data_IF_143447000070
#
_entry.id   IF_143447000070
#
_cell.length_a   1.000
_cell.length_b   1.000
_cell.length_c   1.000
_cell.angle_alpha   90.00
_cell.angle_beta   90.00
_cell.angle_gamma   90.00
#
_symmetry.space_group_name_H-M   'P 1'
#
loop_
_entity.id
_entity.type
_entity.pdbx_description
1 polymer ?
#
# COMPACT_ATOMS: atom_id res chain seq x y z
N UNK A 1 -16.81 20.85 -10.37
CA UNK A 1 -18.00 20.24 -10.07
C UNK A 1 -17.87 19.41 -8.82
N UNK A 2 -18.71 19.83 -7.73
CA UNK A 2 -18.95 19.31 -6.60
C UNK A 2 -19.71 18.33 -6.99
N UNK A 3 -19.81 16.99 -7.16
CA UNK A 3 -20.53 15.95 -6.90
C UNK A 3 -20.90 15.74 -5.47
N UNK A 4 -22.02 16.24 -5.67
CA UNK A 4 -22.90 16.25 -3.87
C UNK A 4 -23.18 14.88 -4.06
N UNK A 5 -22.60 14.10 -3.26
CA UNK A 5 -23.15 13.05 -2.70
C UNK A 5 -24.08 13.17 -1.34
N UNK A 6 -25.38 12.35 -1.87
CA UNK A 6 -26.62 12.42 -1.17
C UNK A 6 -26.56 11.17 -0.83
N UNK A 7 -26.46 10.90 0.64
CA UNK A 7 -26.49 9.79 1.88
C UNK A 7 -28.49 9.10 2.14
N UNK A 8 -28.57 8.35 2.24
CA UNK A 8 -29.92 8.17 2.80
C UNK A 8 -30.66 9.61 3.58
N UNK A 9 -31.60 10.01 3.14
CA UNK A 9 -32.16 11.13 3.74
C UNK A 9 -34.06 10.63 4.66
N UNK A 10 -34.33 9.62 4.44
CA UNK A 10 -35.33 9.06 5.36
C UNK A 10 -35.39 7.38 4.86
N UNK A 11 -35.87 7.14 6.53
CA UNK A 11 -36.40 5.51 6.30
C UNK A 11 -37.68 5.12 6.55
N UNK A 12 -38.57 4.71 5.91
CA UNK A 12 -39.80 4.26 6.14
C UNK A 12 -40.21 3.15 6.43
N UNK A 13 -40.82 2.37 7.29
CA UNK A 13 -41.73 0.94 7.02
C UNK A 13 -43.38 1.44 6.86
N UNK A 14 -43.55 -0.19 6.71
CA UNK A 14 -45.21 0.13 6.79
C UNK A 14 -45.51 -1.24 7.59
N UNK A 15 -46.43 -1.04 8.53
CA UNK A 15 -46.84 -1.77 9.38
C UNK A 15 -48.88 -1.81 10.05
N UNK A 16 -48.68 -3.01 10.08
CA UNK A 16 -50.45 -3.16 9.74
C UNK A 16 -50.46 -2.30 11.60
N UNK A 17 -51.28 -2.05 11.97
CA UNK A 17 -51.51 -1.23 13.05
C UNK A 17 -50.81 -0.25 13.26
N UNK A 18 -49.93 0.81 12.69
CA UNK A 18 -49.04 1.41 13.20
C UNK A 18 -49.87 3.01 12.35
N UNK A 19 -49.20 3.93 13.09
CA UNK A 19 -48.74 4.98 12.20
C UNK A 19 -48.99 5.48 10.90
N UNK A 20 -47.09 4.67 10.67
CA UNK A 20 -46.68 4.73 9.06
C UNK A 20 -47.93 3.41 8.66
N UNK A 21 -48.21 3.50 8.23
CA UNK A 21 -49.25 2.82 7.44
C UNK A 21 -49.52 2.88 5.69
N UNK A 22 -49.43 2.02 4.78
CA UNK A 22 -49.57 2.23 3.64
C UNK A 22 -50.40 3.21 3.24
N UNK A 23 -49.83 4.19 2.02
CA UNK A 23 -50.67 5.15 1.34
C UNK A 23 -51.12 4.86 0.24
N UNK A 24 -52.84 5.28 0.22
CA UNK A 24 -53.56 4.95 -1.18
C UNK A 24 -52.73 4.63 -1.91
N UNK A 25 -53.06 3.89 -3.35
CA UNK A 25 -52.58 3.62 -4.56
C UNK A 25 -53.16 3.89 -5.43
N UNK A 26 -54.25 4.30 -5.64
CA UNK A 26 -55.50 4.70 -5.85
C UNK A 26 -55.95 5.88 -6.52
N UNK A 27 -55.24 6.76 -5.22
CA UNK A 27 -56.35 8.12 -5.58
C UNK A 27 -54.81 9.12 -5.46
N UNK A 28 -55.12 10.79 -6.24
CA UNK A 28 -53.92 11.75 -5.83
C UNK A 28 -53.84 11.86 -4.70
N UNK A 29 -54.76 12.02 -3.43
CA UNK A 29 -54.33 12.35 -2.15
C UNK A 29 -53.64 11.04 -1.70
N UNK A 30 -53.48 9.57 -2.71
CA UNK A 30 -52.36 9.09 -2.20
C UNK A 30 -50.96 9.27 -2.69
N UNK A 31 -50.49 10.09 -3.55
CA UNK A 31 -49.63 10.51 -4.04
C UNK A 31 -48.97 11.82 -2.95
N UNK A 32 -49.65 12.52 -2.65
CA UNK A 32 -49.78 13.59 -1.69
C UNK A 32 -49.24 12.67 0.02
N UNK A 33 -49.65 11.55 0.32
CA UNK A 33 -49.02 10.49 1.41
C UNK A 33 -47.99 9.62 1.39
N UNK A 34 -47.53 9.83 -0.18
CA UNK A 34 -45.92 9.09 -0.46
C UNK A 34 -45.59 10.20 -0.43
N UNK A 35 -45.41 10.98 -0.97
CA UNK A 35 -44.47 12.72 -1.04
C UNK A 35 -44.12 12.38 0.71
N UNK A 36 -45.08 12.77 1.71
CA UNK A 36 -44.76 13.21 2.97
C UNK A 36 -43.56 11.62 3.18
N UNK A 37 -43.98 10.52 2.96
CA UNK A 37 -43.05 9.19 3.75
C UNK A 37 -41.45 9.09 3.00
N UNK A 38 -41.31 10.06 1.80
CA UNK A 38 -40.61 10.28 1.09
C UNK A 38 -39.14 11.20 2.21
N UNK A 39 -40.26 12.15 2.79
CA UNK A 39 -39.36 13.19 3.19
C UNK A 39 -39.31 12.98 4.89
N UNK A 40 -39.94 11.95 5.03
CA UNK A 40 -39.68 11.39 6.59
C UNK A 40 -40.85 11.93 7.81
N UNK A 41 -42.01 12.02 6.63
CA UNK A 41 -43.36 12.36 7.76
C UNK A 41 -44.29 11.50 7.63
N UNK A 42 -45.36 11.55 8.50
CA UNK A 42 -46.36 10.23 8.66
C UNK A 42 -46.86 10.46 7.69
N UNK A 43 -47.86 9.27 6.64
CA UNK A 43 -48.57 9.55 5.40
C UNK A 43 -49.64 10.46 5.54
N UNK A 44 -50.04 10.38 6.31
CA UNK A 44 -51.60 10.82 6.89
C UNK A 44 -51.47 12.08 8.33
N UNK A 45 -52.30 13.01 8.06
CA UNK A 45 -52.88 13.55 7.03
C UNK A 45 -51.70 13.69 5.71
N UNK A 46 -52.26 13.95 4.46
CA UNK A 46 -51.39 14.45 3.73
C UNK A 46 -51.13 15.48 3.41
N UNK A 47 -50.13 15.43 2.65
CA UNK A 47 -49.41 16.78 2.44
C UNK A 47 -50.35 17.83 1.49
N UNK A 48 -50.12 18.91 2.48
CA UNK A 48 -49.39 20.13 2.95
C UNK A 48 -49.47 19.69 4.46
N UNK A 49 -49.71 18.88 5.10
CA UNK A 49 -49.62 18.75 6.31
C UNK A 49 -48.25 17.77 6.83
N UNK A 50 -47.27 18.24 7.15
CA UNK A 50 -46.37 17.41 7.53
C UNK A 50 -46.01 16.86 9.42
N UNK A 51 -46.23 15.74 9.46
CA UNK A 51 -45.96 15.15 11.14
C UNK A 51 -44.96 14.58 10.88
N UNK A 52 -43.39 14.95 11.61
CA UNK A 52 -43.09 13.86 11.41
C UNK A 52 -42.89 12.46 12.94
N UNK A 53 -41.73 11.62 12.21
CA UNK A 53 -41.69 10.08 12.98
C UNK A 53 -41.32 10.54 14.46
N UNK A 54 -42.05 9.82 15.55
CA UNK A 54 -41.47 9.81 16.84
C UNK A 54 -41.16 8.60 17.07
N UNK A 55 -39.57 8.41 17.05
CA UNK A 55 -39.18 7.35 17.99
C UNK A 55 -39.90 6.97 19.52
N UNK A 56 -40.46 5.62 19.49
CA UNK A 56 -41.31 5.28 21.07
C UNK A 56 -40.45 5.33 21.52
N UNK A 57 -39.30 4.86 21.87
CA UNK A 57 -38.23 4.73 22.42
C UNK A 57 -37.82 6.04 23.55
N UNK A 58 -37.62 6.93 22.71
CA UNK A 58 -37.25 8.55 23.17
C UNK A 58 -38.70 9.18 23.01
N UNK A 59 -39.02 9.63 22.47
CA UNK A 59 -40.19 10.00 22.28
C UNK A 59 -39.88 11.60 21.22
N UNK A 60 -38.72 11.60 20.60
CA UNK A 60 -37.70 12.57 19.62
C UNK A 60 -38.15 12.69 18.33
N UNK A 61 -38.37 13.28 17.71
CA UNK A 61 -38.62 13.32 16.36
C UNK A 61 -37.37 12.68 15.71
N UNK A 62 -37.98 12.12 14.42
CA UNK A 62 -36.52 11.26 13.64
C UNK A 62 -37.48 11.51 11.87
N UNK A 63 -36.86 11.39 11.27
CA UNK A 63 -36.85 11.19 9.57
C UNK A 63 -36.31 9.77 9.44
N UNK A 64 -36.26 8.38 10.46
CA UNK A 64 -35.66 7.56 10.34
C UNK A 64 -36.67 6.51 11.24
N UNK A 65 -37.42 5.54 10.78
CA UNK A 65 -38.17 4.61 11.62
C UNK A 65 -37.16 3.54 12.16
N UNK A 66 -37.53 2.93 12.56
CA UNK A 66 -36.54 1.98 13.25
C UNK A 66 -34.97 0.99 13.29
N UNK A 67 -34.81 2.70 13.83
CA UNK A 67 -33.36 3.55 13.87
C UNK A 67 -32.51 2.79 15.21
N UNK A 68 -33.42 2.13 15.82
CA UNK A 68 -32.76 0.95 16.74
C UNK A 68 -31.31 -0.09 16.11
N UNK A 69 -31.07 -0.30 17.63
CA UNK A 69 -29.74 -1.67 17.10
C UNK A 69 -30.64 -3.46 17.83
N UNK A 70 -30.93 -4.12 16.84
CA UNK A 70 -30.78 -5.23 17.61
C UNK A 70 -29.93 -6.02 18.39
N UNK A 71 -28.79 -5.47 18.33
CA UNK A 71 -27.78 -6.31 18.64
C UNK A 71 -27.23 -5.95 20.30
N UNK A 72 -27.77 -4.49 20.50
CA UNK A 72 -27.75 -4.12 22.14
C UNK A 72 -28.72 -3.75 22.38
N UNK A 73 -29.80 -3.60 21.63
CA UNK A 73 -31.13 -3.91 22.43
C UNK A 73 -31.50 -2.15 22.35
N UNK A 74 -31.10 -1.30 21.91
CA UNK A 74 -31.24 0.27 22.32
C UNK A 74 -32.07 0.29 21.33
N UNK A 75 -32.88 1.62 21.25
CA UNK A 75 -33.31 2.36 20.12
C UNK A 75 -34.79 1.73 19.73
N UNK A 76 -35.58 2.22 18.86
CA UNK A 76 -36.71 1.85 17.92
C UNK A 76 -36.41 0.31 17.66
N UNK A 77 -36.98 -0.55 17.88
CA UNK A 77 -36.36 -2.34 17.17
C UNK A 77 -37.92 -2.33 16.74
N UNK A 78 -37.95 -3.12 15.43
CA UNK A 78 -38.96 -3.89 15.04
C UNK A 78 -39.42 -5.37 15.27
N UNK A 79 -40.37 -5.46 16.53
CA UNK A 79 -41.14 -6.79 17.03
C UNK A 79 -40.56 -6.58 18.39
N UNK A 80 -40.63 -5.50 18.85
CA UNK A 80 -40.27 -4.86 20.15
C UNK A 80 -41.57 -4.00 20.36
N UNK A 81 -41.44 -2.51 19.73
CA UNK A 81 -42.72 -1.64 20.22
C UNK A 81 -44.19 -2.35 19.38
N UNK A 82 -43.69 -3.22 17.78
CA UNK A 82 -45.24 -3.57 17.14
C UNK A 82 -44.83 -4.77 17.21
N UNK A 83 -45.88 -6.14 17.13
CA UNK A 83 -45.54 -7.54 16.94
C UNK A 83 -44.92 -7.86 15.97
N UNK A 84 -44.11 -9.14 15.86
CA UNK A 84 -43.83 -9.22 14.05
C UNK A 84 -44.94 -9.48 13.34
N UNK A 85 -44.81 -9.00 12.20
CA UNK A 85 -45.85 -9.20 10.34
C UNK A 85 -44.74 -8.81 9.65
N UNK A 86 -46.12 -8.38 8.47
CA UNK A 86 -45.39 -8.34 7.75
C UNK A 86 -44.72 -6.90 7.51
N UNK A 87 -43.67 -6.42 6.44
CA UNK A 87 -43.41 -5.08 6.64
C UNK A 87 -42.76 -5.42 5.00
N UNK A 88 -42.97 -3.29 4.85
CA UNK A 88 -42.31 -3.13 3.33
C UNK A 88 -41.89 -2.14 4.15
N UNK A 89 -40.86 -1.46 3.38
CA UNK A 89 -40.06 -0.68 3.45
C UNK A 89 -39.46 0.25 2.59
N UNK A 90 -38.99 1.84 2.73
CA UNK A 90 -39.32 2.62 1.86
C UNK A 90 -37.68 3.35 1.93
N UNK A 91 -36.87 3.05 1.42
CA UNK A 91 -35.49 4.23 1.71
C UNK A 91 -35.70 5.35 0.84
N UNK A 92 -34.95 6.57 0.78
CA UNK A 92 -34.85 7.94 0.44
C UNK A 92 -33.89 8.22 0.29
N UNK A 93 -33.41 9.06 -0.94
CA UNK A 93 -32.50 10.17 -0.94
C UNK A 93 -32.83 11.27 -1.92
N UNK A 94 -32.64 12.08 -1.30
CA UNK A 94 -32.75 13.79 -2.03
C UNK A 94 -33.98 14.39 -0.71
N UNK A 95 -34.50 15.58 -0.78
CA UNK A 95 -35.01 15.85 -2.69
C UNK A 95 -33.60 16.77 -3.05
N UNK A 96 -33.68 16.33 -4.42
CA UNK A 96 -32.81 16.87 -5.00
C UNK A 96 -33.21 17.32 -6.52
N UNK A 97 -32.53 18.80 -7.35
CA UNK A 97 -32.87 19.09 -8.60
C UNK A 97 -32.32 18.18 -9.82
N UNK A 98 -33.16 18.16 -10.81
CA UNK A 98 -32.29 17.26 -11.94
C UNK A 98 -32.74 18.27 -13.23
N UNK A 99 -31.88 19.17 -13.56
CA UNK A 99 -32.29 20.13 -14.82
C UNK A 99 -32.10 19.21 -16.08
N UNK A 100 -32.81 19.71 -17.40
CA UNK A 100 -33.01 19.13 -18.37
C UNK A 100 -31.14 18.65 -18.93
N UNK A 101 -31.28 17.60 -18.89
CA UNK A 101 -29.74 17.11 -19.57
C UNK A 101 -28.93 16.48 -18.12
N UNK A 102 -29.04 16.50 -16.95
CA UNK A 102 -28.53 16.23 -16.01
C UNK A 102 -29.27 14.98 -15.76
N UNK A 103 -27.70 13.66 -15.40
CA UNK A 103 -28.16 12.89 -15.08
C UNK A 103 -27.75 12.55 -13.34
N UNK A 104 -28.79 11.32 -12.68
CA UNK A 104 -28.65 11.18 -10.85
C UNK A 104 -28.41 9.99 -11.37
N UNK A 105 -27.33 9.03 -10.53
CA UNK A 105 -26.98 7.53 -10.12
C UNK A 105 -27.06 7.45 -8.70
N UNK A 106 -27.87 6.68 -8.69
CA UNK A 106 -28.36 6.15 -7.39
C UNK A 106 -28.11 4.74 -7.66
N UNK A 107 -26.49 4.49 -6.29
CA UNK A 107 -26.15 2.98 -5.71
C UNK A 107 -27.13 2.30 -4.18
N UNK A 108 -27.31 1.31 -5.00
CA UNK A 108 -28.10 0.81 -3.99
C UNK A 108 -27.16 -0.97 -3.83
N UNK A 109 -26.31 -0.83 -2.08
CA UNK A 109 -25.88 -2.25 -1.70
C UNK A 109 -27.14 -3.08 -1.11
N UNK A 110 -26.72 -4.48 -1.30
CA UNK A 110 -27.78 -5.15 -0.65
C UNK A 110 -26.53 -6.26 0.11
N UNK A 111 -26.62 -6.07 2.05
CA UNK A 111 -25.66 -6.87 2.08
C UNK A 111 -26.68 -7.80 3.09
N UNK A 112 -25.76 -9.32 3.19
CA UNK A 112 -26.46 -10.32 4.14
C UNK A 112 -25.64 -10.84 4.76
N UNK A 113 -26.21 -11.55 5.97
CA UNK A 113 -25.28 -11.79 7.33
C UNK A 113 -26.12 -13.08 7.89
N UNK A 114 -25.43 -13.83 7.93
CA UNK A 114 -25.92 -15.50 8.88
C UNK A 114 -25.07 -15.58 9.62
N UNK A 115 -25.27 -15.36 11.06
CA UNK A 115 -24.78 -15.79 12.52
C UNK A 115 -25.59 -16.99 13.43
N UNK A 116 -25.33 -17.32 14.20
CA UNK A 116 -25.97 -18.14 15.07
C UNK A 116 -27.30 -18.43 15.12
N UNK A 117 -28.19 -16.82 15.31
CA UNK A 117 -29.32 -16.27 15.43
C UNK A 117 -29.69 -15.54 14.86
N UNK A 118 -30.83 -15.22 14.68
CA UNK A 118 -31.19 -13.68 14.41
C UNK A 118 -30.70 -12.58 14.44
N UNK A 119 -30.70 -12.50 15.96
CA UNK A 119 -29.66 -11.18 16.36
C UNK A 119 -27.96 -10.98 16.24
N UNK A 120 -27.39 -12.42 16.43
CA UNK A 120 -25.69 -12.42 15.48
C UNK A 120 -25.90 -12.31 13.98
N UNK A 121 -27.08 -12.27 13.28
CA UNK A 121 -26.93 -12.50 12.00
C UNK A 121 -27.20 -11.06 11.46
N UNK A 122 -27.93 -10.39 12.43
CA UNK A 122 -27.77 -8.62 12.05
C UNK A 122 -26.21 -8.35 12.54
N UNK A 123 -25.50 -8.67 13.42
CA UNK A 123 -24.11 -7.85 13.49
C UNK A 123 -23.38 -8.66 12.29
N UNK A 124 -23.38 -9.77 11.82
CA UNK A 124 -22.86 -10.02 10.45
C UNK A 124 -23.51 -9.24 9.54
N UNK A 125 -24.32 -9.24 9.27
CA UNK A 125 -25.05 -7.83 8.57
C UNK A 125 -24.25 -6.36 7.76
N UNK A 126 -24.35 -6.07 9.40
CA UNK A 126 -23.69 -4.69 9.65
C UNK A 126 -22.16 -4.76 9.07
N UNK A 127 -21.51 -5.92 9.57
CA UNK A 127 -20.14 -5.97 9.28
C UNK A 127 -19.58 -6.30 7.60
N UNK A 128 -20.26 -7.29 6.96
CA UNK A 128 -20.84 -6.97 5.42
C UNK A 128 -21.00 -5.81 4.96
N UNK A 129 -21.98 -4.59 5.41
CA UNK A 129 -22.70 -3.49 4.97
C UNK A 129 -21.23 -2.34 5.73
N UNK A 130 -20.31 -2.44 5.80
CA UNK A 130 -19.15 -1.87 6.28
C UNK A 130 -18.14 -2.19 4.83
N UNK A 131 -17.97 -3.42 4.36
CA UNK A 131 -17.49 -3.85 3.45
C UNK A 131 -17.93 -3.23 1.77
N UNK A 132 -19.43 -3.07 1.53
CA UNK A 132 -19.85 -2.85 0.96
C UNK A 132 -19.67 -1.47 0.62
N UNK A 133 -20.02 -0.55 1.83
CA UNK A 133 -20.01 1.21 2.17
C UNK A 133 -18.21 1.50 1.77
N UNK A 134 -17.13 0.70 2.23
CA UNK A 134 -16.11 0.82 1.55
C UNK A 134 -15.43 0.63 0.32
N UNK A 135 -16.37 -0.03 -0.48
CA UNK A 135 -15.78 -0.76 -1.71
C UNK A 135 -16.39 1.27 -2.52
N UNK A 136 -17.29 1.11 -1.99
CA UNK A 136 -18.17 2.46 -2.98
C UNK A 136 -17.45 3.31 -2.84
N UNK A 137 -16.81 3.78 -1.20
CA UNK A 137 -16.11 5.13 -0.65
C UNK A 137 -14.81 4.96 -2.06
N UNK A 138 -14.15 3.94 -1.98
CA UNK A 138 -12.79 3.42 -2.72
C UNK A 138 -13.62 3.55 -4.65
N UNK A 139 -14.28 4.11 -5.01
CA UNK A 139 -15.17 4.37 -6.60
C UNK A 139 -15.05 2.36 -7.27
N UNK A 140 -15.15 1.71 -5.81
CA UNK A 140 -15.34 -0.42 -6.73
C UNK A 140 -13.51 -0.14 -6.79
N UNK A 141 -12.52 0.81 -6.73
CA UNK A 141 -11.16 0.40 -6.59
C UNK A 141 -10.76 -0.27 -5.30
N UNK A 142 -11.02 -1.51 -5.02
CA UNK A 142 -10.53 -2.23 -3.99
C UNK A 142 -8.85 -2.42 -4.04
N UNK A 143 -8.16 -2.41 -2.33
CA UNK A 143 -6.82 -2.98 -2.66
C UNK A 143 -6.32 -3.87 -3.08
N UNK A 144 -5.40 -4.17 -3.48
CA UNK A 144 -4.94 -5.46 -3.91
C UNK A 144 -3.96 -6.06 -2.60
N UNK A 145 -3.57 -7.46 -2.28
CA UNK A 145 -2.90 -8.28 -1.47
C UNK A 145 -1.45 -8.18 -2.29
N UNK A 146 -0.29 -8.28 -1.57
CA UNK A 146 1.05 -7.98 -2.47
C UNK A 146 1.10 -9.05 -3.34
N UNK A 147 1.79 -9.50 -4.51
CA UNK A 147 2.14 -10.61 -5.10
C UNK A 147 2.80 -11.80 -4.60
N UNK A 148 1.93 -13.17 -4.77
CA UNK A 148 3.00 -13.88 -4.53
C UNK A 148 4.35 -14.59 -4.51
N UNK A 149 4.88 -14.43 -3.56
CA UNK A 149 6.28 -15.17 -3.45
C UNK A 149 6.67 -16.17 -4.65
N UNK A 150 7.66 -16.00 -5.04
CA UNK A 150 8.25 -17.03 -6.17
C UNK A 150 9.02 -17.91 -5.26
N UNK A 151 8.97 -19.58 -4.83
CA UNK A 151 9.53 -20.76 -4.10
C UNK A 151 10.02 -21.27 -4.86
N UNK A 152 11.46 -21.68 -4.67
CA UNK A 152 12.52 -22.97 -5.07
C UNK A 152 12.35 -23.70 -3.74
N UNK A 153 12.58 -25.02 -3.81
CA UNK A 153 13.02 -25.73 -3.34
C UNK A 153 14.28 -26.42 -2.93
N UNK A 154 15.08 -26.76 -1.95
CA UNK A 154 16.32 -27.16 -1.48
C UNK A 154 15.96 -28.48 -1.00
N UNK A 155 16.81 -29.71 -1.83
CA UNK A 155 16.61 -30.98 -0.62
C UNK A 155 17.92 -31.31 0.11
N UNK A 156 17.85 -31.71 0.87
CA UNK A 156 18.78 -32.25 1.87
C UNK A 156 18.70 -33.22 2.71
N UNK A 157 19.99 -34.04 3.36
CA UNK A 157 19.23 -35.12 4.16
C UNK A 157 19.22 -35.01 5.20
N UNK A 158 17.60 -35.59 5.40
CA UNK A 158 16.98 -35.21 6.36
C UNK A 158 15.95 -34.01 6.85
N UNK A 159 16.15 -33.03 5.85
CA UNK A 159 16.11 -31.60 6.12
C UNK A 159 15.63 -30.88 4.79
N UNK A 160 14.90 -29.98 4.32
CA UNK A 160 14.57 -29.38 3.47
C UNK A 160 14.76 -27.89 3.51
N UNK A 161 14.75 -26.93 1.97
CA UNK A 161 14.81 -25.47 2.45
C UNK A 161 13.71 -25.20 1.57
N UNK A 162 12.94 -23.83 1.32
CA UNK A 162 12.49 -22.88 0.89
C UNK A 162 13.32 -21.27 0.33
N UNK A 163 13.29 -21.40 -0.55
CA UNK A 163 13.91 -20.07 -1.01
C UNK A 163 13.18 -19.36 -1.90
N UNK A 164 12.78 -17.92 -1.60
CA UNK A 164 11.91 -17.39 -2.46
C UNK A 164 12.66 -16.04 -2.78
N UNK A 165 14.18 -15.76 -2.07
CA UNK A 165 14.76 -14.38 -2.15
C UNK A 165 15.96 -14.67 -3.51
N UNK A 166 15.76 -15.69 -4.34
CA UNK A 166 17.00 -15.56 -5.38
C UNK A 166 16.41 -14.96 -6.46
N UNK A 167 14.98 -14.70 -6.58
CA UNK A 167 14.78 -13.67 -8.12
C UNK A 167 14.45 -12.27 -7.44
N UNK A 168 15.23 -11.32 -7.63
CA UNK A 168 15.37 -9.48 -7.43
C UNK A 168 14.11 -9.43 -7.74
N UNK A 169 13.35 -9.67 -9.10
CA UNK A 169 12.51 -9.10 -9.93
C UNK A 169 10.75 -9.51 -8.99
N UNK A 170 10.71 -10.45 -8.47
CA UNK A 170 9.91 -11.73 -7.82
C UNK A 170 9.97 -10.63 -6.34
N UNK A 171 10.90 -10.65 -5.45
CA UNK A 171 11.12 -10.25 -3.71
C UNK A 171 10.55 -8.62 -4.42
N UNK A 172 10.93 -7.93 -5.61
CA UNK A 172 11.16 -6.55 -5.33
C UNK A 172 9.04 -5.98 -5.66
N UNK A 173 8.36 -7.31 -6.90
CA UNK A 173 7.28 -6.99 -7.12
C UNK A 173 6.17 -7.68 -5.94
N UNK A 174 6.81 -7.91 -5.09
CA UNK A 174 6.29 -8.42 -3.37
C UNK A 174 6.32 -7.19 -2.62
N UNK A 175 7.63 -7.00 -2.20
CA UNK A 175 7.73 -6.17 -1.40
C UNK A 175 7.88 -4.63 -1.33
N UNK A 176 7.85 -4.50 -2.50
CA UNK A 176 7.77 -3.06 -3.01
C UNK A 176 6.39 -2.62 -3.05
N UNK A 177 5.74 -3.44 -2.93
CA UNK A 177 3.53 -3.56 -3.25
C UNK A 177 2.88 -2.39 -2.21
N UNK A 178 2.70 -1.79 -2.83
CA UNK A 178 1.84 -0.48 -2.15
C UNK A 178 0.26 -0.48 -2.75
N UNK A 179 -0.89 -1.12 -2.18
CA UNK A 179 -2.22 -0.72 -2.95
C UNK A 179 -3.10 -0.30 -1.98
N UNK A 180 -3.85 1.48 -1.83
CA UNK A 180 -4.59 2.14 -1.32
C UNK A 180 -3.97 2.35 0.28
N UNK A 181 -2.82 2.23 0.34
CA UNK A 181 -2.03 2.74 1.59
C UNK A 181 -1.89 1.45 2.37
N UNK A 182 -1.97 -0.04 1.67
CA UNK A 182 -1.48 -1.37 1.97
C UNK A 182 0.07 -1.20 1.69
N UNK A 183 1.11 -1.70 2.90
CA UNK A 183 2.11 -1.92 2.74
C UNK A 183 2.36 -2.94 2.97
N UNK A 184 3.46 -4.18 1.92
CA UNK A 184 4.36 -4.90 2.49
C UNK A 184 4.49 -4.96 3.64
N UNK A 185 4.07 -6.29 4.56
CA UNK A 185 4.76 -6.72 6.05
C UNK A 185 5.02 -7.66 6.45
N UNK A 186 5.10 -8.86 5.86
CA UNK A 186 6.02 -9.95 6.01
C UNK A 186 5.35 -11.21 4.87
N UNK A 187 5.99 -12.41 5.08
CA UNK A 187 5.69 -13.72 5.20
C UNK A 187 5.36 -14.66 6.04
N UNK A 188 4.52 -15.60 5.49
CA UNK A 188 4.30 -16.55 6.56
C UNK A 188 4.48 -17.35 5.55
N UNK A 189 4.75 -18.70 6.13
CA UNK A 189 5.29 -20.50 5.74
C UNK A 189 4.14 -21.15 6.41
N UNK A 190 3.53 -21.68 5.22
CA UNK A 190 2.79 -23.06 6.13
C UNK A 190 3.28 -24.32 5.80
N UNK A 191 3.74 -25.25 6.46
CA UNK A 191 3.15 -27.12 6.42
C UNK A 191 1.97 -27.66 6.63
N UNK A 192 1.77 -28.05 5.21
CA UNK A 192 0.62 -28.35 4.78
C UNK A 192 0.41 -30.06 4.46
N UNK A 193 -0.67 -30.57 4.84
CA UNK A 193 -0.87 -32.23 5.16
C UNK A 193 -0.56 -32.91 3.64
N UNK A 194 -1.41 -32.40 3.01
CA UNK A 194 -1.67 -32.78 1.04
C UNK A 194 -1.22 -31.68 0.78
N UNK A 195 -0.54 -31.88 -0.82
CA UNK A 195 -0.91 -30.91 -2.08
C UNK A 195 -2.32 -30.52 -2.52
N UNK A 196 -3.64 -31.02 -1.56
CA UNK A 196 -4.52 -30.58 -2.21
C UNK A 196 -5.27 -29.88 -0.85
N UNK A 197 -4.97 -29.76 0.15
CA UNK A 197 -5.01 -29.34 1.47
C UNK A 197 -5.53 -28.11 1.86
N UNK A 198 -6.66 -27.50 1.89
CA UNK A 198 -6.41 -25.93 2.48
C UNK A 198 -5.85 -25.09 3.29
N UNK A 199 -5.21 -24.24 3.04
CA UNK A 199 -4.14 -23.03 3.91
C UNK A 199 -4.82 -23.23 5.61
N UNK A 200 -5.71 -23.06 5.56
CA UNK A 200 -6.47 -23.41 6.94
C UNK A 200 -6.28 -24.66 7.91
N UNK A 201 -5.89 -25.98 7.08
CA UNK A 201 -5.47 -26.97 7.51
C UNK A 201 -3.84 -26.74 7.84
N UNK A 202 -3.37 -26.00 6.97
CA UNK A 202 -2.00 -25.70 7.37
C UNK A 202 -1.44 -25.81 8.69
N UNK A 203 -0.60 -25.86 9.45
CA UNK A 203 0.40 -25.60 10.45
C UNK A 203 1.23 -24.51 10.27
N UNK A 204 0.86 -23.17 10.49
CA UNK A 204 1.75 -22.10 10.71
C UNK A 204 2.89 -22.26 10.99
N UNK A 205 4.51 -22.58 10.12
CA UNK A 205 5.57 -22.92 10.99
C UNK A 205 6.68 -21.46 10.96
N UNK A 206 6.53 -20.03 10.50
CA UNK A 206 7.40 -19.41 10.68
C UNK A 206 6.19 -18.31 9.98
N UNK A 207 6.80 -16.97 10.73
CA UNK A 207 6.55 -15.59 10.26
C UNK A 207 7.78 -14.66 9.71
N UNK A 208 7.96 -13.61 8.99
CA UNK A 208 9.05 -13.32 8.70
C UNK A 208 8.62 -11.82 8.44
N UNK A 209 8.57 -10.91 9.31
CA UNK A 209 7.88 -9.52 8.87
C UNK A 209 8.89 -8.45 9.01
N UNK A 210 8.90 -7.02 8.75
CA UNK A 210 9.68 -6.18 9.38
C UNK A 210 9.63 -5.70 10.49
N UNK A 211 10.95 -5.36 11.33
CA UNK A 211 10.68 -4.67 12.01
C UNK A 211 10.49 -3.10 12.40
N UNK A 212 9.10 -3.32 13.03
CA UNK A 212 8.22 -2.00 13.08
C UNK A 212 7.17 -1.89 14.13
N UNK A 213 7.56 -2.72 15.55
CA UNK A 213 6.68 -3.30 16.69
C UNK A 213 5.17 -3.60 16.20
N UNK A 214 4.93 -3.75 14.86
CA UNK A 214 3.83 -4.53 14.48
C UNK A 214 3.87 -6.26 14.57
N UNK A 215 3.47 -6.65 16.07
CA UNK A 215 3.91 -8.05 16.05
C UNK A 215 2.03 -8.71 15.38
N UNK A 216 0.70 -7.80 16.24
CA UNK A 216 -0.72 -8.51 16.04
C UNK A 216 -1.22 -7.76 15.19
N UNK A 217 -2.15 -8.10 14.08
CA UNK A 217 -2.51 -7.59 13.21
C UNK A 217 -4.22 -7.98 13.55
N UNK A 218 -5.07 -7.36 14.14
CA UNK A 218 -6.32 -7.85 14.82
C UNK A 218 -7.40 -7.18 13.23
N UNK A 219 -8.05 -8.04 12.75
CA UNK A 219 -8.96 -7.33 11.60
C UNK A 219 -10.68 -8.34 12.58
N UNK A 220 -11.60 -7.84 11.87
CA UNK A 220 -13.00 -8.32 12.71
C UNK A 220 -12.99 -9.35 11.57
N UNK A 221 -13.60 -10.69 12.47
CA UNK A 221 -13.81 -11.94 12.18
C UNK A 221 -15.24 -12.33 12.94
N UNK A 222 -15.89 -13.00 12.44
CA UNK A 222 -16.96 -13.74 13.37
C UNK A 222 -16.87 -15.16 14.67
N UNK A 223 -16.58 -14.79 15.53
CA UNK A 223 -16.86 -15.50 16.15
C UNK A 223 -17.88 -16.50 16.51
N UNK A 224 -17.28 -17.93 15.87
CA UNK A 224 -18.00 -19.42 15.71
C UNK A 224 -18.66 -19.63 16.96
N UNK A 225 -18.69 -19.13 18.35
CA UNK A 225 -19.35 -19.84 19.01
C UNK A 225 -20.57 -18.62 19.27
N UNK A 226 -20.26 -17.31 19.41
CA UNK A 226 -21.53 -16.36 19.51
C UNK A 226 -21.66 -16.15 18.35
N UNK A 227 -21.74 -16.01 17.54
CA UNK A 227 -21.90 -15.34 15.91
C UNK A 227 -21.47 -14.06 15.99
N UNK A 228 -20.98 -13.57 16.56
CA UNK A 228 -20.88 -12.01 16.82
C UNK A 228 -19.59 -11.83 16.04
N UNK A 229 -19.35 -10.10 15.35
CA UNK A 229 -18.24 -9.64 15.00
C UNK A 229 -17.40 -9.24 16.40
N UNK A 230 -15.91 -9.87 16.14
CA UNK A 230 -15.17 -10.01 17.04
C UNK A 230 -13.68 -8.97 16.45
N UNK A 231 -12.95 -8.42 16.85
CA UNK A 231 -11.48 -8.52 16.77
C UNK A 231 -10.95 -9.32 16.97
N UNK A 232 -10.43 -10.12 16.24
CA UNK A 232 -9.29 -11.49 16.48
C UNK A 232 -8.19 -11.12 15.39
N UNK A 233 -6.82 -11.74 15.95
CA UNK A 233 -5.25 -11.92 15.07
C UNK A 233 -5.85 -12.36 14.06
N UNK A 234 -5.77 -11.96 13.05
CA UNK A 234 -5.37 -12.41 11.68
C UNK A 234 -4.42 -12.62 11.11
N UNK A 235 -3.25 -11.82 11.52
CA UNK A 235 -1.85 -12.04 11.85
C UNK A 235 -1.24 -12.04 12.94
N UNK A 236 0.09 -13.25 13.03
CA UNK A 236 0.78 -12.97 14.27
C UNK A 236 2.02 -12.59 13.71
N UNK A 237 3.26 -11.22 13.87
CA UNK A 237 4.52 -11.05 13.40
C UNK A 237 5.24 -11.55 14.19
N UNK A 238 6.67 -11.77 13.89
CA UNK A 238 7.45 -12.14 15.27
C UNK A 238 8.62 -10.69 14.88
N UNK A 239 8.43 -9.91 14.24
CA UNK A 239 9.02 -8.27 14.60
C UNK A 239 10.67 -8.87 14.40
N UNK A 240 10.87 -9.64 13.68
CA UNK A 240 12.27 -10.23 13.96
C UNK A 240 13.12 -9.78 12.62
N UNK A 241 12.24 -9.17 11.82
CA UNK A 241 13.00 -8.80 10.26
C UNK A 241 12.65 -9.85 9.17
N UNK A 242 12.52 -9.13 8.03
CA UNK A 242 12.03 -10.01 6.59
C UNK A 242 13.36 -11.21 6.37
N UNK A 243 12.85 -12.19 6.21
CA UNK A 243 13.80 -13.25 5.67
C UNK A 243 12.73 -13.68 4.20
N UNK A 244 13.92 -14.53 3.72
CA UNK A 244 13.43 -14.42 2.23
C UNK A 244 13.96 -16.06 2.36
N UNK A 245 14.31 -16.76 3.18
CA UNK A 245 14.06 -18.55 3.08
C UNK A 245 13.82 -19.20 4.85
N UNK A 246 13.35 -20.30 4.58
CA UNK A 246 12.73 -20.96 5.56
C UNK A 246 13.86 -22.33 5.71
N UNK A 247 14.25 -23.10 6.28
CA UNK A 247 14.37 -24.18 6.60
C UNK A 247 14.26 -25.53 7.93
N UNK A 248 13.98 -26.53 7.77
CA UNK A 248 13.12 -27.18 8.81
C UNK A 248 13.70 -28.90 8.56
N UNK A 249 14.39 -29.43 9.63
CA UNK A 249 14.46 -30.88 9.74
C UNK A 249 13.21 -30.94 10.16
N UNK A 250 12.32 -30.49 10.56
CA UNK A 250 11.31 -31.49 11.57
C UNK A 250 9.41 -31.20 11.30
N UNK A 251 8.84 -32.26 11.05
CA UNK A 251 7.51 -32.33 10.08
C UNK A 251 6.83 -31.79 11.23
N UNK A 252 6.10 -30.58 11.49
CA UNK A 252 5.20 -29.84 12.33
C UNK A 252 3.49 -30.88 12.63
N UNK A 253 3.07 -31.00 10.90
CA UNK A 253 1.80 -32.40 11.18
C UNK A 253 1.71 -32.88 11.52
N UNK A 254 3.24 -33.87 11.56
CA UNK A 254 3.18 -35.20 11.92
C UNK A 254 3.88 -35.68 13.39
N UNK A 255 4.13 -34.46 13.99
CA UNK A 255 5.03 -33.89 14.91
C UNK A 255 6.13 -34.97 15.09
N UNK A 256 7.27 -34.71 14.10
CA UNK A 256 8.11 -35.76 13.87
C UNK A 256 9.38 -35.68 13.32
N UNK A 257 10.41 -35.58 13.45
CA UNK A 257 11.85 -35.50 12.42
C UNK A 257 11.31 -35.54 10.91
N UNK A 258 12.07 -35.10 9.99
CA UNK A 258 11.40 -35.70 8.54
C UNK A 258 12.55 -36.72 8.54
N UNK A 259 12.23 -37.42 7.36
CA UNK A 259 12.60 -38.67 6.32
C UNK A 259 12.89 -38.17 4.83
N UNK A 260 14.54 -39.04 4.77
CA UNK A 260 14.42 -39.14 3.19
C UNK A 260 13.92 -39.66 2.59
N UNK A 261 13.23 -39.36 1.39
CA UNK A 261 11.98 -40.14 0.80
C UNK A 261 10.72 -40.06 0.69
N UNK A 262 10.26 -38.92 1.70
CA UNK A 262 9.01 -38.84 1.75
C UNK A 262 8.96 -37.30 1.40
N UNK A 263 7.67 -37.25 0.57
CA UNK A 263 7.04 -35.69 -0.17
C UNK A 263 6.29 -34.91 1.07
N UNK A 264 6.96 -33.75 1.32
CA UNK A 264 6.16 -32.58 2.69
C UNK A 264 5.63 -31.86 1.63
N UNK A 265 4.68 -30.97 2.22
CA UNK A 265 4.09 -29.86 1.34
C UNK A 265 3.87 -28.61 2.00
N UNK A 266 4.39 -27.33 1.01
CA UNK A 266 4.85 -26.43 2.19
C UNK A 266 3.67 -25.09 1.33
N UNK A 267 3.43 -24.46 1.99
CA UNK A 267 2.81 -22.84 0.94
C UNK A 267 3.42 -21.25 1.90
N UNK A 268 3.67 -20.52 0.70
CA UNK A 268 4.16 -19.09 1.43
C UNK A 268 3.39 -18.27 1.10
N UNK A 269 3.23 -17.85 1.75
CA UNK A 269 2.42 -16.19 1.19
C UNK A 269 3.21 -15.09 1.92
N UNK A 270 2.57 -13.61 1.03
CA UNK A 270 3.01 -12.57 1.42
C UNK A 270 1.70 -11.91 2.40
N UNK A 271 2.17 -11.16 3.31
CA UNK A 271 0.62 -10.29 3.51
C UNK A 271 1.53 -8.70 3.74
N UNK A 272 0.04 -7.84 3.33
CA UNK A 272 0.29 -6.59 3.70
C UNK A 272 -0.43 -6.05 4.77
N UNK A 273 0.04 -4.61 5.61
CA UNK A 273 -0.74 -4.18 6.66
C UNK A 273 -1.19 -2.68 6.31
N UNK A 274 -2.11 -2.01 6.18
CA UNK A 274 -2.64 -0.51 6.85
C UNK A 274 -2.28 -0.07 7.93
N UNK A 275 -1.11 0.75 8.29
CA UNK A 275 -1.36 1.57 9.16
C UNK A 275 -1.80 2.24 10.07
N UNK A 276 -2.73 3.38 9.16
CA UNK A 276 -3.76 4.27 8.94
C UNK A 276 -4.93 4.00 8.51
N UNK A 277 -5.97 3.47 9.60
CA UNK A 277 -6.94 3.75 9.33
C UNK A 277 -8.10 4.73 8.32
N UNK A 278 -8.30 4.45 7.30
CA UNK A 278 -8.91 5.34 6.12
C UNK A 278 -10.30 4.78 5.93
N UNK A 279 -11.20 4.41 7.30
CA UNK A 279 -12.37 3.44 7.15
C UNK A 279 -12.10 2.35 6.34
N UNK A 280 -11.43 1.60 6.14
CA UNK A 280 -11.18 0.21 5.91
C UNK A 280 -11.72 -0.73 6.65
N UNK A 281 -12.37 -1.77 6.65
CA UNK A 281 -13.22 -2.92 7.59
C UNK A 281 -12.18 -3.76 7.12
N UNK A 282 -10.60 -3.71 7.43
CA UNK A 282 -9.88 -4.32 7.74
C UNK A 282 -8.26 -3.89 7.19
N UNK A 283 -7.82 -4.42 8.12
CA UNK A 283 -6.31 -4.10 8.45
C UNK A 283 -4.69 -4.91 7.78
N UNK A 284 -5.21 -6.08 7.17
CA UNK A 284 -4.20 -6.85 6.53
C UNK A 284 -5.06 -7.63 5.23
N UNK A 285 -4.00 -7.68 4.13
CA UNK A 285 -4.28 -8.89 2.63
C UNK A 285 -3.13 -10.08 2.66
N UNK A 286 -3.91 -10.92 2.68
CA UNK A 286 -2.61 -12.04 2.51
C UNK A 286 -2.63 -12.36 0.86
N UNK A 287 -1.76 -12.67 0.51
CA UNK A 287 -1.55 -12.88 -1.08
C UNK A 287 -1.96 -14.33 -1.16
N UNK A 288 -2.36 -14.90 -3.09
CA UNK A 288 -2.55 -15.90 -2.93
C UNK A 288 -1.03 -17.08 -2.15
N UNK A 289 -1.74 -18.29 -2.08
CA UNK A 289 0.17 -19.22 -1.57
C UNK A 289 0.42 -19.67 -2.65
N UNK A 290 1.79 -19.49 -2.70
CA UNK A 290 2.28 -20.43 -3.71
C UNK A 290 2.66 -21.35 -3.18
N UNK A 291 2.80 -22.84 -3.46
CA UNK A 291 2.49 -24.18 -3.07
C UNK A 291 3.85 -24.68 -3.51
N UNK A 292 4.34 -25.87 -2.90
CA UNK A 292 5.60 -26.26 -2.97
C UNK A 292 5.71 -27.76 -2.47
N UNK A 293 6.11 -28.84 -3.15
CA UNK A 293 6.99 -30.19 -2.68
C UNK A 293 7.90 -30.59 -2.62
N UNK A 294 8.61 -30.87 -1.77
CA UNK A 294 9.96 -31.04 -1.86
C UNK A 294 9.74 -32.65 -0.75
N UNK A 295 11.34 -33.01 -1.06
CA UNK A 295 11.42 -34.69 -0.68
C UNK A 295 12.98 -34.37 -0.27
N UNK A 296 13.09 -34.33 1.48
CA UNK A 296 14.25 -35.12 1.46
C UNK A 296 15.15 -36.00 1.08
N UNK A 297 16.33 -35.87 0.26
CA UNK A 297 17.25 -36.81 0.40
C UNK A 297 18.88 -37.02 0.75
N UNK A 298 19.19 -37.99 0.82
CA UNK A 298 20.91 -37.88 0.64
C UNK A 298 21.21 -37.67 -0.27
N UNK A 299 22.68 -37.20 -0.08
CA UNK A 299 23.80 -36.55 -1.91
C UNK A 299 23.72 -37.37 -2.50
N UNK A 300 23.86 -36.92 -4.27
CA UNK A 300 24.37 -38.74 -5.14
C UNK A 300 25.40 -38.61 -4.45
N UNK A 301 25.46 -40.47 -5.10
CA UNK A 301 27.34 -40.80 -4.60
C UNK A 301 27.77 -40.50 -5.87
N UNK A 302 28.91 -39.72 -4.90
CA UNK A 302 30.19 -39.05 -5.51
C UNK A 302 30.24 -37.45 -5.34
N UNK A 303 29.15 -37.04 -5.01
CA UNK A 303 29.04 -35.62 -4.16
C UNK A 303 29.34 -35.64 -3.03
N UNK A 304 29.87 -34.59 -3.00
CA UNK A 304 30.84 -33.93 -1.49
C UNK A 304 29.99 -32.69 -1.37
N UNK A 305 29.33 -32.33 -0.36
CA UNK A 305 29.24 -31.41 0.01
C UNK A 305 29.78 -30.76 1.32
N UNK A 306 30.65 -29.40 1.05
CA UNK A 306 31.54 -29.53 2.43
C UNK A 306 31.18 -28.18 3.25
N UNK A 307 30.12 -27.85 3.26
CA UNK A 307 29.05 -26.83 3.93
C UNK A 307 27.63 -27.43 4.17
N UNK A 308 27.19 -26.95 5.47
CA UNK A 308 26.40 -27.61 5.80
C UNK A 308 24.87 -25.65 5.82
N UNK A 309 23.91 -26.31 5.85
CA UNK A 309 23.10 -25.32 5.38
C UNK A 309 22.91 -24.59 6.66
N UNK A 310 22.58 -22.93 6.04
CA UNK A 310 22.75 -22.15 7.55
C UNK A 310 23.99 -21.70 8.38
N UNK A 311 25.26 -22.60 7.76
CA UNK A 311 26.29 -21.96 7.97
C UNK A 311 26.98 -20.66 7.71
N UNK A 312 26.95 -20.34 8.51
CA UNK A 312 28.40 -18.86 8.52
C UNK A 312 29.64 -18.57 7.83
N UNK A 313 29.55 -17.95 6.64
CA UNK A 313 31.27 -18.11 5.99
C UNK A 313 31.67 -16.61 6.62
N UNK A 314 32.84 -16.95 7.21
CA UNK A 314 33.57 -16.14 7.53
C UNK A 314 33.95 -14.95 6.44
N UNK A 315 33.67 -13.41 6.45
CA UNK A 315 33.96 -12.53 5.53
C UNK A 315 35.31 -11.62 5.82
N UNK A 316 36.07 -11.18 4.80
CA UNK A 316 37.33 -11.03 4.78
C UNK A 316 36.41 -9.51 4.65
N UNK A 317 36.93 -8.19 5.82
CA UNK A 317 36.22 -6.63 5.29
C UNK A 317 37.76 -6.04 4.91
N UNK A 318 37.36 -5.58 3.47
CA UNK A 318 38.83 -4.96 2.89
C UNK A 318 38.17 -3.22 2.86
N UNK A 319 37.28 -2.53 3.36
CA UNK A 319 36.72 -1.66 2.36
C UNK A 319 37.27 -0.58 4.33
N UNK A 320 36.80 0.67 4.34
CA UNK A 320 36.71 1.73 5.33
C UNK A 320 35.22 1.69 5.68
N UNK A 321 34.28 1.09 5.65
CA UNK A 321 33.20 1.33 5.91
C UNK A 321 32.94 0.48 7.30
N UNK A 322 31.94 1.08 7.79
CA UNK A 322 32.10 0.30 9.58
C UNK A 322 31.01 -0.73 9.58
N UNK A 323 30.06 -1.32 8.60
CA UNK A 323 29.32 -2.31 8.46
C UNK A 323 30.14 -3.07 8.33
N UNK A 324 29.23 -4.32 8.63
CA UNK A 324 29.33 -5.61 8.99
C UNK A 324 28.45 -6.30 7.60
N UNK A 325 29.33 -7.56 7.12
CA UNK A 325 28.25 -8.49 6.51
C UNK A 325 28.29 -9.37 7.37
N UNK A 326 27.26 -10.33 7.07
CA UNK A 326 27.13 -11.99 7.28
C UNK A 326 26.79 -12.49 6.25
N UNK A 327 27.23 -13.60 5.86
CA UNK A 327 27.22 -14.21 4.80
C UNK A 327 26.60 -15.74 5.26
N UNK A 328 25.41 -16.37 4.73
CA UNK A 328 24.95 -17.69 5.70
C UNK A 328 24.69 -18.29 4.34
N UNK A 329 24.89 -19.76 4.06
CA UNK A 329 24.77 -20.51 3.20
C UNK A 329 23.52 -21.33 3.45
N UNK A 330 22.52 -20.85 2.05
CA UNK A 330 21.16 -21.40 1.99
C UNK A 330 21.70 -22.61 0.89
N UNK A 331 21.61 -23.29 0.20
CA UNK A 331 22.11 -24.04 -0.77
C UNK A 331 23.05 -24.59 -0.83
N UNK A 332 24.05 -25.90 -0.05
CA UNK A 332 25.15 -25.79 0.11
C UNK A 332 25.83 -27.13 -1.28
N UNK A 333 24.74 -27.32 -2.06
CA UNK A 333 24.89 -28.22 -3.11
C UNK A 333 25.18 -27.19 -4.59
N UNK A 334 24.68 -26.08 -4.06
CA UNK A 334 25.34 -25.21 -5.10
C UNK A 334 26.05 -24.28 -4.94
N UNK A 335 27.10 -23.69 -4.03
CA UNK A 335 28.41 -23.57 -3.73
C UNK A 335 29.34 -24.11 -4.79
N UNK A 336 29.92 -23.25 -5.22
CA UNK A 336 31.03 -23.47 -6.50
C UNK A 336 32.54 -23.29 -5.46
N UNK A 337 33.82 -23.58 -5.62
CA UNK A 337 34.89 -23.36 -5.10
C UNK A 337 35.39 -22.30 -5.65
N UNK A 338 34.71 -20.73 -5.51
CA UNK A 338 34.78 -19.62 -5.88
C UNK A 338 35.18 -18.47 -4.99
N UNK A 339 35.68 -17.69 -5.34
CA UNK A 339 36.08 -16.21 -4.19
C UNK A 339 35.16 -15.33 -4.73
N UNK A 340 33.68 -15.17 -3.82
CA UNK A 340 32.44 -14.00 -3.97
C UNK A 340 32.93 -12.57 -2.95
N UNK A 341 32.69 -11.77 -3.98
CA UNK A 341 32.83 -10.16 -3.50
C UNK A 341 31.30 -9.53 -3.52
N UNK A 342 31.21 -9.08 -1.91
CA UNK A 342 29.83 -7.97 -1.84
C UNK A 342 30.69 -6.76 -1.83
N UNK A 343 29.97 -5.63 -2.58
CA UNK A 343 29.83 -4.59 -2.28
C UNK A 343 28.47 -3.48 -2.34
N UNK A 344 29.10 -2.83 -1.59
CA UNK A 344 27.69 -1.31 -1.73
C UNK A 344 28.05 -0.35 -2.00
N UNK A 345 26.79 -0.19 -3.23
CA UNK A 345 26.92 1.13 -3.71
C UNK A 345 26.17 1.98 -3.05
N UNK A 346 26.29 3.31 -3.01
CA UNK A 346 25.53 4.33 -1.99
C UNK A 346 24.18 4.62 -3.13
N UNK A 347 23.34 4.12 -2.56
CA UNK A 347 22.19 4.33 -3.52
C UNK A 347 21.45 6.12 -2.84
N UNK A 348 21.05 6.69 -3.45
CA UNK A 348 20.26 8.02 -2.98
C UNK A 348 18.85 7.69 -3.45
N UNK A 349 17.84 7.98 -2.60
CA UNK A 349 16.58 7.53 -2.61
C UNK A 349 15.84 8.75 -2.15
N UNK A 350 15.01 9.67 -3.23
CA UNK A 350 14.57 10.79 -2.80
C UNK A 350 12.89 10.62 -2.88
N UNK A 351 12.16 11.30 -1.76
CA UNK A 351 10.65 11.16 -1.50
C UNK A 351 10.03 11.75 -2.38
N UNK A 352 8.80 11.87 -3.07
CA UNK A 352 8.23 12.67 -4.00
C UNK A 352 6.97 13.26 -3.77
N UNK A 353 6.39 13.94 -4.13
CA UNK A 353 5.25 14.71 -3.04
C UNK A 353 4.29 14.07 -2.88
N UNK A 354 4.20 12.57 -3.41
CA UNK A 354 3.04 11.79 -3.26
C UNK A 354 3.41 10.54 -1.98
N UNK A 355 4.85 10.88 -1.53
CA UNK A 355 5.62 10.28 -0.60
C UNK A 355 5.95 8.94 -1.01
N UNK A 356 6.10 8.63 -2.46
CA UNK A 356 6.75 7.54 -3.19
C UNK A 356 8.27 7.97 -3.10
N UNK A 357 9.14 6.83 -2.34
CA UNK A 357 10.79 6.87 -2.65
C UNK A 357 11.11 6.60 -4.01
N UNK A 358 11.57 7.54 -4.72
CA UNK A 358 12.67 7.03 -6.04
C UNK A 358 13.62 7.09 -5.83
N UNK A 359 14.39 5.90 -6.50
CA UNK A 359 15.81 6.02 -6.52
C UNK A 359 16.30 7.24 -7.63
N UNK A 360 17.29 7.87 -6.59
CA UNK A 360 17.99 8.97 -7.28
C UNK A 360 19.16 8.21 -8.36
N UNK A 361 18.81 8.02 -9.34
CA UNK A 361 19.88 7.15 -10.34
C UNK A 361 20.73 8.33 -10.53
N UNK A 362 22.21 7.91 -9.62
CA UNK A 362 23.34 8.93 -10.07
C UNK A 362 23.78 8.22 -11.24
N UNK A 363 23.32 9.31 -12.54
CA UNK A 363 24.15 8.84 -13.72
C UNK A 363 25.62 9.36 -13.37
N UNK A 364 26.63 8.71 -13.91
CA UNK A 364 27.71 9.40 -14.24
C UNK A 364 27.59 9.57 -15.26
N UNK A 365 28.51 10.12 -15.52
CA UNK A 365 28.57 10.95 -16.77
C UNK A 365 27.41 11.71 -17.52
N UNK A 366 27.20 12.60 -17.09
CA UNK A 366 26.10 13.77 -18.22
C UNK A 366 27.15 13.91 -19.24
N UNK A 367 27.19 13.31 -20.73
CA UNK A 367 27.65 13.92 -21.69
C UNK A 367 27.27 15.13 -21.61
N UNK A 368 28.32 15.60 -21.98
CA UNK A 368 28.73 17.14 -22.60
C UNK A 368 28.19 17.18 -24.35
N UNK A 369 27.08 17.21 -24.73
CA UNK A 369 26.94 17.05 -25.87
C UNK A 369 27.09 18.51 -26.69
N UNK A 370 28.10 18.52 -27.44
CA UNK A 370 28.32 19.99 -28.03
C UNK A 370 28.79 20.89 -27.95
N UNK A 371 30.27 20.77 -27.03
CA UNK A 371 31.12 21.61 -26.79
C UNK A 371 32.26 21.22 -27.58
N UNK A 372 32.36 22.36 -28.88
CA UNK A 372 33.29 21.75 -30.01
C UNK A 372 34.57 22.32 -29.59
N UNK A 373 35.05 23.10 -28.59
CA UNK A 373 35.75 23.16 -27.52
C UNK A 373 36.31 22.53 -26.36
N UNK A 374 35.52 21.66 -25.72
CA UNK A 374 35.69 21.16 -24.90
C UNK A 374 35.87 19.58 -24.96
N UNK A 375 36.85 18.84 -26.05
CA UNK A 375 36.62 17.98 -26.54
C UNK A 375 36.92 16.61 -25.42
N UNK A 376 37.28 17.12 -23.99
CA UNK A 376 37.27 15.96 -23.27
C UNK A 376 36.77 16.50 -21.70
N UNK A 377 35.82 17.22 -21.79
CA UNK A 377 35.42 17.64 -19.99
C UNK A 377 34.29 16.24 -19.77
N UNK A 378 34.80 16.48 -18.34
CA UNK A 378 33.71 15.72 -17.56
C UNK A 378 32.66 16.65 -16.49
N UNK A 379 31.90 16.27 -16.33
CA UNK A 379 31.11 16.71 -14.91
C UNK A 379 30.99 15.46 -14.33
N UNK A 380 31.63 15.75 -13.03
CA UNK A 380 31.40 14.70 -11.52
C UNK A 380 30.25 14.84 -11.35
N UNK A 381 29.25 14.57 -10.88
CA UNK A 381 28.33 15.19 -9.70
C UNK A 381 27.91 14.06 -8.81
N UNK A 382 28.10 14.73 -6.99
CA UNK A 382 27.57 14.09 -6.10
C UNK A 382 26.64 14.05 -5.18
N UNK A 383 25.45 13.67 -5.46
CA UNK A 383 24.17 14.23 -4.32
C UNK A 383 24.07 13.28 -3.37
N UNK A 384 23.51 14.07 -2.63
CA UNK A 384 23.64 13.83 -0.75
C UNK A 384 22.82 14.49 -0.46
N UNK A 385 21.93 13.55 0.71
CA UNK A 385 20.87 14.38 1.10
C UNK A 385 21.08 15.21 2.51
N UNK A 386 20.71 16.49 3.49
CA UNK A 386 20.99 16.82 3.95
C UNK A 386 20.23 16.17 5.25
N UNK A 387 18.97 15.51 5.34
CA UNK A 387 18.30 15.21 6.39
C UNK A 387 17.33 13.80 6.19
N UNK A 388 17.24 12.97 6.33
CA UNK A 388 16.03 11.72 6.45
C UNK A 388 15.02 11.94 6.83
N UNK A 389 14.78 13.20 7.99
CA UNK A 389 12.99 13.76 8.29
C UNK A 389 12.62 14.99 7.36
N UNK A 390 12.06 15.45 6.96
CA UNK A 390 11.06 16.57 6.60
C UNK A 390 11.24 16.61 5.10
N UNK A 391 11.40 18.29 5.01
CA UNK A 391 12.28 18.94 3.45
C UNK A 391 13.65 18.65 3.25
N UNK A 392 14.00 17.45 2.41
CA UNK A 392 15.03 17.20 2.43
C UNK A 392 15.73 18.24 1.24
N UNK A 393 16.71 18.75 1.66
CA UNK A 393 17.66 19.68 0.96
C UNK A 393 18.82 18.46 0.01
N UNK A 394 18.70 18.66 -1.30
CA UNK A 394 19.58 17.83 -2.03
C UNK A 394 20.53 18.71 -2.16
N UNK A 395 22.06 18.27 -2.22
CA UNK A 395 22.76 19.38 -2.43
C UNK A 395 23.40 18.58 -3.28
N UNK A 396 24.00 18.79 -4.53
CA UNK A 396 24.65 18.64 -5.98
C UNK A 396 25.87 19.72 -5.80
N UNK A 397 27.44 18.50 -5.43
CA UNK A 397 28.47 19.02 -5.84
C UNK A 397 28.95 18.78 -7.37
N UNK A 398 29.26 19.64 -8.06
CA UNK A 398 29.47 19.84 -9.70
C UNK A 398 31.05 19.66 -9.84
N UNK A 399 32.24 19.53 -10.03
CA UNK A 399 33.29 19.72 -10.74
C UNK A 399 33.59 19.72 -12.12
N UNK A 400 33.36 20.61 -12.71
CA UNK A 400 33.60 20.86 -14.19
C UNK A 400 35.08 21.07 -14.46
N UNK A 401 35.85 19.96 -15.14
CA UNK A 401 36.95 20.31 -15.79
C UNK A 401 37.00 20.26 -17.01
N UNK A 402 37.27 21.32 -18.24
CA UNK A 402 37.53 21.74 -19.50
C UNK A 402 39.09 21.16 -20.18
N UNK A 403 39.04 20.41 -20.53
CA UNK A 403 40.98 19.96 -20.63
C UNK A 403 41.57 20.73 -21.60
N UNK A 404 41.21 21.29 -22.43
CA UNK A 404 41.66 22.60 -23.77
C UNK A 404 41.60 23.96 -22.49
N UNK A 405 40.87 24.13 -21.41
CA UNK A 405 41.17 25.34 -20.66
C UNK A 405 39.87 26.02 -21.59
N UNK A 406 39.02 25.58 -22.55
CA UNK A 406 37.83 25.93 -22.94
C UNK A 406 37.15 26.95 -21.40
N UNK A 407 36.18 28.03 -21.90
CA UNK A 407 35.27 28.33 -21.13
C UNK A 407 33.96 27.75 -21.29
N UNK A 408 32.95 27.42 -20.54
CA UNK A 408 31.79 26.93 -20.15
C UNK A 408 30.21 27.93 -19.93
N UNK A 409 29.63 28.17 -20.84
CA UNK A 409 28.50 29.54 -21.40
C UNK A 409 27.50 28.86 -20.13
N UNK A 410 27.28 27.76 -19.67
CA UNK A 410 25.68 27.17 -19.05
C UNK A 410 26.32 25.52 -18.65
N UNK A 411 25.43 25.50 -17.46
CA UNK A 411 25.04 24.03 -17.37
C UNK A 411 23.20 23.75 -17.68
N UNK A 412 22.93 23.23 -18.16
CA UNK A 412 22.20 22.39 -17.89
C UNK A 412 21.92 21.27 -17.67
N UNK A 413 20.72 21.02 -16.71
CA UNK A 413 20.20 19.73 -15.78
C UNK A 413 18.91 19.53 -16.17
N UNK A 414 18.96 18.25 -16.43
CA UNK A 414 17.07 17.54 -16.76
C UNK A 414 16.99 16.74 -15.43
N UNK A 415 15.96 17.02 -14.90
CA UNK A 415 15.62 16.38 -13.64
C UNK A 415 14.35 15.15 -14.50
N UNK A 416 13.31 14.41 -13.66
CA UNK A 416 12.50 13.84 -13.71
C UNK A 416 11.20 14.66 -13.97
N UNK A 417 10.30 14.30 -14.52
CA UNK A 417 8.98 15.19 -14.66
C UNK A 417 8.23 15.56 -13.62
N UNK A 418 8.15 16.40 -13.11
CA UNK A 418 7.53 17.09 -11.71
C UNK A 418 8.52 17.30 -10.07
N UNK A 419 9.84 16.93 -11.06
CA UNK A 419 10.66 17.36 -9.62
C UNK A 419 11.14 18.83 -9.48
N UNK A 420 10.90 19.27 -10.20
CA UNK A 420 10.77 21.23 -10.35
C UNK A 420 9.57 21.92 -9.41
N UNK A 421 8.71 21.27 -9.65
CA UNK A 421 7.27 22.29 -8.72
C UNK A 421 7.63 22.53 -7.62
N UNK A 422 8.28 21.56 -6.88
CA UNK A 422 8.33 21.96 -5.47
C UNK A 422 9.89 22.20 -4.91
N UNK A 423 10.68 22.60 -5.95
CA UNK A 423 12.36 23.10 -5.39
C UNK A 423 12.22 24.85 -5.28
N UNK A 424 12.77 25.64 -4.39
CA UNK A 424 13.12 26.52 -3.80
C UNK A 424 14.82 26.46 -4.50
N UNK A 425 14.89 27.01 -5.55
CA UNK A 425 16.45 26.95 -5.95
C UNK A 425 17.14 28.37 -5.00
N UNK A 426 18.00 28.12 -4.23
CA UNK A 426 18.74 28.93 -3.57
C UNK A 426 19.73 29.03 -4.07
N UNK A 427 20.90 30.21 -4.31
CA UNK A 427 22.04 30.64 -4.87
C UNK A 427 22.81 29.20 -4.17
N UNK A 428 23.81 29.18 -5.38
CA UNK A 428 24.69 28.01 -5.80
C UNK A 428 25.70 28.73 -4.99
N UNK A 429 26.04 28.15 -3.65
CA UNK A 429 26.99 28.67 -2.92
C UNK A 429 28.48 27.56 -3.38
N UNK A 430 29.21 28.01 -3.59
CA UNK A 430 30.81 27.65 -4.20
C UNK A 430 31.95 28.33 -4.34
N UNK A 431 33.06 28.10 -4.52
CA UNK A 431 34.07 28.73 -4.86
C UNK A 431 34.60 28.85 -6.28
N UNK A 432 33.60 29.62 -6.63
CA UNK A 432 33.80 30.32 -8.35
C UNK A 432 32.46 31.07 -8.19
N UNK A 433 32.81 32.32 -9.01
CA UNK A 433 31.91 32.72 -9.20
C UNK A 433 31.31 32.54 -10.91
N UNK A 434 29.87 32.09 -10.56
CA UNK A 434 29.25 32.07 -11.72
C UNK A 434 29.03 33.88 -12.08
N UNK A 435 29.82 33.90 -13.06
CA UNK A 435 29.78 35.46 -14.00
C UNK A 435 30.76 36.21 -13.40
N UNK A 436 31.83 35.42 -12.92
CA UNK A 436 33.02 36.54 -12.32
C UNK A 436 33.50 37.33 -13.54
N UNK A 437 33.12 36.88 -14.48
CA UNK A 437 35.03 37.43 -15.78
C UNK A 437 33.26 38.71 -16.78
N UNK A 438 33.56 39.64 -16.29
CA UNK A 438 33.36 40.79 -17.63
C UNK A 438 32.42 41.39 -17.45
N UNK A 439 32.08 42.13 -15.45
CA UNK A 439 31.25 42.90 -14.71
C UNK A 439 31.61 43.84 -15.60
N UNK A 440 32.81 44.31 -16.19
CA UNK A 440 33.26 45.78 -16.56
C UNK A 440 32.34 45.57 -17.99
N UNK A 441 32.23 44.84 -19.24
CA UNK A 441 31.85 44.48 -20.21
C UNK A 441 30.20 44.90 -20.15
N UNK A 442 29.35 44.65 -19.38
CA UNK A 442 28.05 43.86 -19.76
C UNK A 442 27.23 43.45 -19.91
N UNK A 443 27.86 42.43 -19.93
CA UNK A 443 27.24 40.92 -19.61
C UNK A 443 26.72 40.32 -18.24
N UNK A 444 25.36 39.86 -19.10
CA UNK A 444 24.19 39.54 -18.11
C UNK A 444 24.78 38.36 -17.50
N UNK A 445 24.53 38.33 -16.07
CA UNK A 445 24.98 37.15 -15.54
C UNK A 445 23.33 36.28 -15.07
N UNK A 446 22.99 35.75 -16.48
CA UNK A 446 21.56 35.23 -16.91
C UNK A 446 21.77 33.79 -15.64
N UNK A 447 20.54 33.87 -14.70
CA UNK A 447 20.31 32.73 -14.42
C UNK A 447 21.48 32.44 -13.43
N UNK A 448 22.52 33.42 -12.62
CA UNK A 448 23.06 32.92 -11.32
C UNK A 448 22.57 32.47 -10.62
N UNK A 449 21.19 32.26 -10.09
CA UNK A 449 20.61 31.70 -9.02
C UNK A 449 19.76 30.47 -9.72
N UNK A 450 20.07 29.87 -10.70
CA UNK A 450 19.51 28.90 -11.12
C UNK A 450 18.05 29.57 -11.92
N UNK A 451 17.75 28.97 -13.28
CA UNK A 451 16.37 29.86 -13.59
C UNK A 451 15.84 27.92 -13.80
N UNK A 452 14.18 27.59 -14.07
CA UNK A 452 13.47 26.68 -14.03
C UNK A 452 12.52 26.90 -15.31
N UNK A 453 12.89 25.80 -16.05
CA UNK A 453 11.73 25.86 -17.38
C UNK A 453 11.00 24.39 -17.44
N UNK A 454 10.12 24.23 -16.61
CA UNK A 454 9.57 22.66 -16.63
C UNK A 454 10.30 21.87 -15.47
N UNK A 455 11.09 21.10 -16.22
CA UNK A 455 11.72 19.73 -15.16
C UNK A 455 13.48 20.47 -15.96
N UNK A 456 13.82 21.33 -16.00
CA UNK A 456 15.41 21.86 -16.76
C UNK A 456 15.46 22.88 -15.93
N UNK A 457 16.76 22.96 -15.41
CA UNK A 457 17.51 23.98 -14.27
C UNK A 457 18.91 24.10 -15.21
N UNK A 458 18.88 25.84 -15.27
CA UNK A 458 19.70 26.40 -16.13
C UNK A 458 20.38 27.27 -15.17
N UNK A 459 21.42 26.97 -15.11
CA UNK A 459 22.72 28.02 -14.53
C UNK A 459 23.77 28.75 -15.68
N UNK A 460 23.58 30.15 -15.99
CA UNK A 460 24.45 30.68 -17.12
C UNK A 460 23.46 30.83 -18.32
N UNK A 461 24.41 30.90 -19.33
CA UNK A 461 23.27 30.92 -20.29
C UNK A 461 23.04 29.38 -21.41
N UNK A 462 21.54 29.56 -22.05
CA UNK A 462 21.27 28.84 -22.81
C UNK A 462 21.96 28.94 -24.24
N UNK A 463 22.69 30.04 -24.35
CA UNK A 463 22.92 30.57 -25.88
C UNK A 463 24.31 30.53 -26.08
N UNK A 464 25.37 30.46 -27.02
CA UNK A 464 27.05 31.18 -26.72
C UNK A 464 26.26 32.62 -27.94
N UNK A 465 26.29 33.47 -26.73
CA UNK A 465 26.44 35.15 -27.18
C UNK A 465 27.79 36.04 -26.59
N UNK A 466 29.26 34.61 -26.31
CA UNK A 466 30.17 35.34 -25.82
C UNK A 466 30.92 34.66 -25.05
N UNK A 467 31.53 35.56 -24.17
CA UNK A 467 32.37 34.66 -23.58
C UNK A 467 31.75 33.30 -21.88
N UNK A 468 32.44 32.57 -22.08
CA UNK A 468 31.46 31.82 -21.19
C UNK A 468 31.52 31.97 -19.64
N UNK A 469 30.00 31.82 -18.82
CA UNK A 469 29.79 32.22 -17.28
C UNK A 469 30.70 31.11 -16.84
N UNK A 470 31.38 30.08 -17.14
CA UNK A 470 32.26 29.44 -16.16
C UNK A 470 33.64 29.64 -16.46
N UNK A 471 34.33 29.07 -15.60
CA UNK A 471 36.17 29.05 -16.03
C UNK A 471 36.10 27.67 -16.06
N UNK A 472 37.42 27.30 -16.88
CA UNK A 472 38.10 26.00 -17.40
C UNK A 472 37.87 24.69 -16.20
N UNK A 473 38.01 25.25 -14.61
CA UNK A 473 37.88 24.18 -13.81
C UNK A 473 37.50 24.91 -12.58
N UNK A 474 36.18 24.50 -12.53
CA UNK A 474 35.15 25.45 -11.33
C UNK A 474 34.41 24.05 -10.36
N UNK A 475 34.02 24.26 -9.08
CA UNK A 475 33.99 23.56 -7.97
C UNK A 475 32.89 24.26 -8.00
N UNK A 476 31.24 23.63 -7.92
CA UNK A 476 29.91 24.45 -6.81
C UNK A 476 29.35 23.03 -6.19
#
# INVERSE_FOLDING_TARGET
DSTEFLGMTSFAYFGAGSAIDDPDLSSYEGTLQWFNLMEGFLPRPAYPTQIPFSDPSTGLETKYALSGDPTSGAGWIDGVQLPPGDRRMVMNTGPFQLKVGEEATVVLGIAGGMGLDNVSSVSVAKFHDQYGQYAYDQGFNLPSAPSSPSVSTIEMDGMVGLDWGSSATSVSSTEESISAGFEFEGYVVYQLPSASSPLSEGVKVATYDKVNLIQNILDPSIDPTTGLVVDAPKQTGTDIGVQRFFETDYDEVRGRPMSNGITYHFAVTAYSYLADNDGSPFKTLESGETRVAVTPRTNNPGETVYSEMSSDIEVTHNGTANASVGVTVLNPSALKDESYKVSFDTQVFARDINGVWNKVVSRSAASVSDATDCGASTITATAYASSIVGTIDLVLDFTLTCADGAWIDGIQMTFPTGFAANVNTTAVTGVGNICSYGSASGQDCENSDGSWTGDVLLYGHDKRTGFGAFESSNTF
#
